data_IF_075834000409
#
_entry.id   IF_075834000409
#
_cell.length_a   1.000
_cell.length_b   1.000
_cell.length_c   1.000
_cell.angle_alpha   90.00
_cell.angle_beta   90.00
_cell.angle_gamma   90.00
#
_symmetry.space_group_name_H-M   'P 1'
#
loop_
_entity.id
_entity.type
_entity.pdbx_description
1 polymer ?
#
# COMPACT_ATOMS: atom_id res chain seq x y z
N UNK A 1 21.11 -13.43 9.42
CA UNK A 1 21.93 -13.02 8.04
C UNK A 1 21.74 -14.04 6.85
N UNK A 2 21.57 -12.99 5.80
CA UNK A 2 21.04 -14.29 4.62
C UNK A 2 22.55 -14.58 4.45
N UNK A 3 22.49 -16.09 3.93
CA UNK A 3 23.51 -17.09 3.20
C UNK A 3 23.75 -16.14 1.96
N UNK A 4 25.41 -16.10 2.09
CA UNK A 4 26.15 -15.69 0.66
C UNK A 4 25.68 -15.94 -0.63
N UNK A 5 25.52 -17.01 -0.87
CA UNK A 5 24.94 -17.56 -1.99
C UNK A 5 23.42 -17.18 -2.66
N UNK A 6 22.85 -15.97 -1.36
CA UNK A 6 21.19 -15.40 -1.71
C UNK A 6 22.02 -13.91 -1.81
N UNK A 7 23.10 -13.77 -2.03
CA UNK A 7 23.55 -12.36 -1.84
C UNK A 7 24.40 -11.39 -3.21
N UNK A 8 24.03 -10.66 -3.77
CA UNK A 8 24.75 -10.18 -4.72
C UNK A 8 25.49 -8.64 -4.04
N UNK A 9 26.99 -8.25 -4.53
CA UNK A 9 27.31 -7.32 -4.02
C UNK A 9 27.12 -6.66 -4.72
N UNK A 10 27.20 -4.97 -4.41
CA UNK A 10 26.40 -3.58 -4.87
C UNK A 10 27.95 -2.83 -5.09
N UNK A 11 28.38 -2.22 -6.07
CA UNK A 11 29.12 -0.75 -5.78
C UNK A 11 28.84 0.07 -6.40
N UNK A 12 28.60 1.40 -5.95
CA UNK A 12 28.47 2.99 -6.26
C UNK A 12 29.33 3.79 -5.94
N UNK A 13 29.51 5.04 -6.60
CA UNK A 13 30.42 5.85 -5.97
C UNK A 13 29.19 7.34 -5.57
N UNK A 14 30.04 7.49 -4.35
CA UNK A 14 28.94 9.24 -4.06
C UNK A 14 30.68 10.14 -3.63
N UNK A 15 29.86 11.18 -3.35
CA UNK A 15 30.71 12.09 -2.86
C UNK A 15 31.35 12.05 -1.81
N UNK A 16 32.73 12.72 -1.00
CA UNK A 16 32.91 12.32 -0.22
C UNK A 16 31.93 12.68 0.98
N UNK A 17 31.46 14.38 0.98
CA UNK A 17 30.42 14.87 1.71
C UNK A 17 28.83 13.91 1.94
N UNK A 18 28.77 13.03 0.91
CA UNK A 18 27.61 11.82 0.81
C UNK A 18 28.05 11.26 1.79
N UNK A 19 29.34 10.60 1.97
CA UNK A 19 29.88 9.28 2.46
C UNK A 19 29.68 9.91 4.05
N UNK A 20 30.75 10.87 4.46
CA UNK A 20 29.95 11.20 5.54
C UNK A 20 29.01 11.68 6.75
N UNK A 21 27.88 11.88 5.28
CA UNK A 21 26.84 12.30 6.55
C UNK A 21 26.54 10.77 6.49
N UNK A 22 26.70 9.66 5.71
CA UNK A 22 25.64 7.96 6.07
C UNK A 22 26.70 7.92 6.81
N UNK A 23 27.67 8.49 7.46
CA UNK A 23 28.38 7.60 8.80
C UNK A 23 28.37 8.32 9.57
N UNK A 24 27.95 9.58 9.44
CA UNK A 24 27.15 10.35 11.30
C UNK A 24 25.82 9.61 11.63
N UNK A 25 25.38 9.47 10.53
CA UNK A 25 23.95 8.62 10.48
C UNK A 25 24.13 7.16 11.26
N UNK A 26 24.86 6.63 10.45
CA UNK A 26 25.14 4.97 10.76
C UNK A 26 25.34 5.46 12.30
N UNK A 27 26.80 5.75 12.56
CA UNK A 27 27.21 6.27 13.99
C UNK A 27 25.78 6.73 15.19
N UNK A 28 24.60 7.91 14.94
CA UNK A 28 23.93 7.99 15.87
C UNK A 28 22.95 6.57 15.81
N UNK A 29 22.46 6.29 14.72
CA UNK A 29 21.58 5.07 14.71
C UNK A 29 22.67 4.10 15.42
N UNK A 30 23.35 3.72 15.47
CA UNK A 30 24.26 2.53 16.31
C UNK A 30 24.27 1.37 15.22
N UNK A 31 23.81 1.45 13.87
CA UNK A 31 23.72 0.15 12.46
C UNK A 31 25.23 0.77 11.74
N UNK A 32 24.88 -0.65 11.15
CA UNK A 32 26.19 -0.60 9.65
C UNK A 32 25.72 0.07 8.34
N UNK A 33 26.71 0.47 7.77
CA UNK A 33 26.38 1.42 6.01
C UNK A 33 25.41 0.33 5.89
N UNK A 34 25.55 -0.87 5.54
CA UNK A 34 25.09 -1.98 5.00
C UNK A 34 23.38 -2.06 5.25
N UNK A 35 23.21 -2.08 6.42
CA UNK A 35 21.59 -2.15 7.36
C UNK A 35 21.05 -0.98 6.91
N UNK A 36 22.13 0.18 6.81
CA UNK A 36 20.81 1.26 6.83
C UNK A 36 20.21 1.60 5.08
N UNK A 37 21.54 1.44 4.21
CA UNK A 37 20.87 1.07 2.88
C UNK A 37 20.33 0.25 2.54
N UNK A 38 20.25 -0.95 3.32
CA UNK A 38 19.39 -1.97 3.06
C UNK A 38 17.83 -1.74 3.21
N UNK A 39 17.64 -1.18 5.13
CA UNK A 39 16.53 -0.30 5.39
C UNK A 39 15.92 0.85 4.56
N UNK A 40 16.84 1.97 3.65
CA UNK A 40 16.62 2.67 2.71
C UNK A 40 15.95 2.12 1.30
N UNK A 41 16.24 0.84 1.09
CA UNK A 41 15.98 0.63 -0.21
C UNK A 41 14.63 -0.27 -0.14
N UNK A 42 14.58 -0.70 1.16
CA UNK A 42 13.05 -1.45 0.98
C UNK A 42 12.39 -0.72 1.63
N UNK A 43 12.27 0.63 2.70
CA UNK A 43 11.75 1.62 2.67
C UNK A 43 11.09 2.20 1.74
N UNK A 44 12.08 2.64 0.71
CA UNK A 44 11.46 3.29 -0.07
C UNK A 44 10.91 2.00 -1.51
N UNK A 45 11.18 0.99 -1.70
CA UNK A 45 10.32 0.26 -2.27
C UNK A 45 9.08 -0.24 -1.98
N UNK A 46 8.52 -0.18 -0.37
CA UNK A 46 7.43 -0.05 0.41
C UNK A 46 6.74 0.58 0.42
N UNK A 47 7.03 1.91 0.11
CA UNK A 47 6.23 3.19 -0.52
C UNK A 47 5.98 3.54 -1.82
N UNK A 48 6.62 3.30 -2.71
CA UNK A 48 6.40 2.84 -3.96
C UNK A 48 5.19 1.71 -4.18
N UNK A 49 5.51 0.35 -3.44
CA UNK A 49 4.27 -0.54 -4.43
C UNK A 49 3.23 -0.51 -3.41
N UNK A 50 2.91 0.70 -2.15
CA UNK A 50 2.00 0.42 -1.50
C UNK A 50 2.09 -0.29 -0.65
N UNK A 51 1.63 -0.11 0.92
CA UNK A 51 1.74 -1.17 1.60
C UNK A 51 0.85 -2.27 1.36
N UNK A 52 1.19 -3.59 1.00
CA UNK A 52 0.03 -4.25 0.49
C UNK A 52 -0.78 -5.08 1.09
N UNK A 53 -0.94 -4.89 2.92
CA UNK A 53 -2.43 -4.90 3.17
C UNK A 53 -3.07 -3.46 2.94
N UNK A 54 -2.68 -2.71 2.63
CA UNK A 54 -3.69 -2.08 2.18
C UNK A 54 -4.38 -1.74 0.43
N UNK A 55 -3.52 -2.11 -0.39
CA UNK A 55 -3.77 -2.69 -1.60
C UNK A 55 -4.39 -3.59 -1.78
N UNK A 56 -4.40 -4.81 -0.64
CA UNK A 56 -5.13 -5.41 -0.28
C UNK A 56 -6.89 -5.43 0.17
N UNK A 57 -6.73 -4.61 1.02
CA UNK A 57 -7.60 -4.09 2.06
C UNK A 57 -8.86 -3.15 0.63
N UNK A 58 -8.04 -2.07 0.04
CA UNK A 58 -8.52 -1.50 -0.68
C UNK A 58 -9.00 -1.88 -2.47
N UNK A 59 -8.81 -3.55 -2.61
CA UNK A 59 -9.09 -3.98 -3.28
C UNK A 59 -10.56 -5.09 -2.83
N UNK A 60 -10.60 -5.50 -1.53
CA UNK A 60 -11.57 -6.04 -1.00
C UNK A 60 -12.54 -4.80 -0.86
N UNK A 61 -12.01 -3.82 -0.65
CA UNK A 61 -13.28 -2.88 -0.19
C UNK A 61 -13.69 -2.22 -1.77
N UNK A 62 -13.00 -3.00 -3.03
CA UNK A 62 -13.82 -2.33 -4.25
C UNK A 62 -14.91 -3.50 -4.71
N UNK A 63 -14.15 -4.71 -4.18
CA UNK A 63 -14.97 -5.83 -4.68
C UNK A 63 -16.49 -5.73 -4.05
N UNK A 64 -15.95 -5.34 -2.16
CA UNK A 64 -17.21 -5.11 -1.84
C UNK A 64 -18.55 -4.34 -1.75
N UNK A 65 -17.82 -3.48 -2.67
CA UNK A 65 -19.00 -1.74 -3.60
C UNK A 65 -19.15 -2.22 -4.68
N UNK A 66 -18.67 -3.35 -5.44
CA UNK A 66 -19.16 -3.62 -6.78
C UNK A 66 -20.06 -4.81 -6.37
N UNK A 67 -20.08 -5.63 -5.68
CA UNK A 67 -21.09 -6.55 -4.72
C UNK A 67 -22.46 -5.71 -4.19
N UNK A 68 -22.04 -4.88 -3.62
CA UNK A 68 -22.94 -3.95 -2.87
C UNK A 68 -24.08 -3.00 -4.58
N UNK A 69 -23.01 -2.79 -5.24
CA UNK A 69 -23.82 -2.26 -6.02
C UNK A 69 -24.97 -3.24 -7.05
N UNK A 70 -24.48 -4.34 -7.33
CA UNK A 70 -25.24 -5.70 -8.16
C UNK A 70 -26.40 -5.96 -7.10
N UNK A 71 -25.95 -6.04 -5.82
CA UNK A 71 -27.39 -6.09 -5.04
C UNK A 71 -28.38 -5.00 -5.16
N UNK A 72 -27.59 -3.49 -5.18
CA UNK A 72 -28.81 -2.53 -5.30
C UNK A 72 -29.03 -2.44 -6.51
N UNK A 73 -28.36 -2.96 -8.13
CA UNK A 73 -29.21 -3.16 -8.96
C UNK A 73 -30.18 -3.87 -9.25
N UNK A 74 -30.77 -4.99 -8.69
CA UNK A 74 -31.80 -5.66 -8.56
C UNK A 74 -32.72 -4.89 -7.79
N UNK A 75 -33.04 -3.93 -7.34
CA UNK A 75 -34.09 -3.19 -6.16
C UNK A 75 -34.74 -2.06 -7.96
N UNK A 76 -34.34 -2.68 -9.17
CA UNK A 76 -34.97 -1.53 -10.30
C UNK A 76 -35.86 -2.05 -10.85
N UNK A 77 -36.35 -3.20 -10.83
CA UNK A 77 -37.14 -3.53 -12.04
C UNK A 77 -38.20 -4.60 -11.41
N UNK A 78 -39.01 -3.84 -10.89
CA UNK A 78 -40.52 -4.63 -10.90
C UNK A 78 -41.27 -4.63 -9.52
N UNK A 79 -42.12 -3.79 -9.03
CA UNK A 79 -43.14 -4.35 -7.83
C UNK A 79 -44.02 -2.62 -8.31
N UNK A 80 -44.98 -2.74 -8.75
CA UNK A 80 -46.02 -1.76 -8.98
C UNK A 80 -46.95 -2.76 -7.49
N UNK A 81 -46.49 -1.79 -6.50
CA UNK A 81 -48.09 -1.50 -5.20
C UNK A 81 -48.52 -0.41 -5.15
N UNK A 82 -50.28 -0.27 -5.35
CA UNK A 82 -50.82 0.50 -5.46
C UNK A 82 -51.36 0.84 -3.90
N UNK A 83 -51.71 1.42 -3.48
CA UNK A 83 -52.56 1.66 -2.34
C UNK A 83 -53.04 3.63 -3.06
N UNK A 84 -53.95 3.97 -3.47
CA UNK A 84 -55.44 3.94 -2.82
C UNK A 84 -54.85 5.23 -1.59
N UNK A 85 -55.22 6.30 -2.33
CA UNK A 85 -55.84 7.06 -0.53
C UNK A 85 -57.05 8.18 -1.50
N UNK A 86 -57.96 7.92 -1.12
CA UNK A 86 -59.15 8.71 -2.21
C UNK A 86 -59.53 10.15 -1.88
N UNK A 87 -60.09 10.82 -2.71
CA UNK A 87 -60.42 12.07 -3.16
C UNK A 87 -61.65 12.64 -1.95
N UNK A 88 -61.63 13.58 -1.71
CA UNK A 88 -62.99 14.49 -1.54
C UNK A 88 -62.91 15.98 -1.11
N UNK A 89 -63.47 16.53 -1.48
CA UNK A 89 -64.14 18.01 -2.17
C UNK A 89 -63.53 18.65 -1.30
#
# INVERSE_FOLDING_TARGET
>A
MANKKDTVAITFRCTNEVCSQLDELCRMAGIKRSEFIASCVTSEYDKMQGNPKLKAIMEQFRSISEQMKELTGQAGNGATIGADDGGEV
#
